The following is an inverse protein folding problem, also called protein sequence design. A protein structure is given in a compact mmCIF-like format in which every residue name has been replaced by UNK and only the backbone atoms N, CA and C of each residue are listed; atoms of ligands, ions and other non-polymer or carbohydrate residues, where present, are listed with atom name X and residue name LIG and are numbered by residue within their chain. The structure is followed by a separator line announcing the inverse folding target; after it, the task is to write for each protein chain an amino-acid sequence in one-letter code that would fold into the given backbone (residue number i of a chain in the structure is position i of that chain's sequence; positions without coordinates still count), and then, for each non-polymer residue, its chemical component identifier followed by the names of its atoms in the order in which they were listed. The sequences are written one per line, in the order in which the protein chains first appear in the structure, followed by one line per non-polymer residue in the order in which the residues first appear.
data_IF_421098330028
#
_entry.id   IF_421098330028
#
_cell.length_a   1.000
_cell.length_b   1.000
_cell.length_c   1.000
_cell.angle_alpha   90.00
_cell.angle_beta   90.00
_cell.angle_gamma   90.00
#
_symmetry.space_group_name_H-M   'P 1'
#
loop_
_entity.id
_entity.type
_entity.pdbx_description
1 polymer ?
#
# COMPACT_ATOMS: atom_id res chain seq x y z
N UNK A 1 3.53 -6.25 -17.87
CA UNK A 1 4.37 -7.57 -18.71
C UNK A 1 5.22 -7.95 -19.67
N UNK A 2 5.16 -6.60 -20.53
CA UNK A 2 6.10 -6.59 -21.50
C UNK A 2 7.31 -6.21 -21.30
N UNK A 3 7.85 -5.05 -20.17
CA UNK A 3 9.09 -4.76 -19.01
C UNK A 3 9.46 -5.89 -18.97
N UNK A 4 8.73 -7.21 -17.89
CA UNK A 4 9.10 -8.71 -17.81
C UNK A 4 9.58 -9.10 -18.54
N UNK A 5 9.07 -9.56 -20.02
CA UNK A 5 9.34 -10.49 -20.71
C UNK A 5 11.02 -10.05 -21.32
N UNK A 6 10.98 -8.61 -21.20
CA UNK A 6 12.38 -8.01 -22.21
C UNK A 6 13.55 -7.93 -20.63
N UNK A 7 13.26 -7.84 -19.77
CA UNK A 7 14.22 -8.02 -18.56
C UNK A 7 14.41 -9.88 -18.39
N UNK A 8 13.76 -10.70 -18.78
CA UNK A 8 13.88 -12.06 -18.87
C UNK A 8 14.77 -12.84 -20.44
N UNK A 9 14.25 -11.97 -21.24
CA UNK A 9 14.36 -12.51 -22.58
C UNK A 9 14.99 -10.68 -23.64
N UNK A 10 15.73 -10.08 -23.60
CA UNK A 10 16.01 -8.62 -24.32
C UNK A 10 16.12 -9.19 -25.46
N UNK A 11 16.46 -10.33 -25.84
CA UNK A 11 16.42 -10.47 -27.43
C UNK A 11 15.24 -10.58 -28.53
N UNK A 12 13.48 -10.68 -27.80
CA UNK A 12 12.89 -10.55 -27.87
C UNK A 12 12.36 -9.06 -28.22
N UNK A 13 12.75 -8.30 -27.52
CA UNK A 13 12.70 -6.98 -28.11
C UNK A 13 10.66 -6.35 -28.51
N UNK A 14 10.01 -7.00 -26.54
CA UNK A 14 8.86 -7.24 -26.52
C UNK A 14 8.43 -5.96 -26.47
N UNK A 15 6.97 -4.93 -27.28
CA UNK A 15 6.37 -4.19 -26.48
C UNK A 15 5.01 -4.11 -26.51
N UNK A 16 4.18 -3.71 -25.76
CA UNK A 16 2.50 -3.78 -25.48
C UNK A 16 2.22 -2.51 -26.43
N UNK A 17 1.70 -2.92 -27.14
CA UNK A 17 0.53 -2.83 -28.12
C UNK A 17 -0.57 -1.35 -27.54
N UNK A 18 -0.84 -2.29 -26.06
CA UNK A 18 -2.32 -2.05 -25.54
C UNK A 18 -2.17 -2.78 -24.36
N UNK A 19 -3.61 -3.00 -23.65
CA UNK A 19 -3.57 -3.43 -22.11
C UNK A 19 -3.80 -4.89 -22.48
N UNK A 20 -3.79 -5.73 -23.81
CA UNK A 20 -4.09 -7.29 -24.12
C UNK A 20 -3.31 -7.69 -24.91
N UNK A 21 -2.65 -6.82 -25.95
CA UNK A 21 -1.50 -7.44 -26.53
C UNK A 21 -0.29 -7.18 -26.65
N UNK A 22 0.36 -8.02 -26.51
CA UNK A 22 2.39 -7.93 -26.68
C UNK A 22 2.97 -8.09 -28.16
N UNK A 23 3.41 -7.49 -29.04
CA UNK A 23 4.09 -7.69 -30.30
C UNK A 23 5.66 -8.23 -29.58
N UNK A 24 6.25 -8.70 -30.19
CA UNK A 24 8.01 -8.84 -30.27
C UNK A 24 8.71 -9.49 -31.71
N UNK A 25 9.67 -9.32 -31.76
CA UNK A 25 10.44 -9.69 -32.75
C UNK A 25 11.36 -10.53 -32.29
N UNK A 26 11.35 -11.77 -33.05
CA UNK A 26 12.54 -12.62 -32.62
C UNK A 26 13.45 -12.81 -33.55
N UNK A 27 14.39 -13.42 -33.30
CA UNK A 27 15.86 -13.32 -33.69
C UNK A 27 16.19 -14.22 -35.06
N UNK A 28 16.53 -13.87 -35.85
CA UNK A 28 17.19 -14.79 -37.22
C UNK A 28 17.11 -16.22 -36.72
N UNK A 29 16.79 -17.02 -37.13
CA UNK A 29 16.82 -18.95 -36.89
C UNK A 29 16.57 -19.18 -35.46
N UNK A 30 15.39 -18.51 -34.67
CA UNK A 30 14.95 -18.86 -33.89
C UNK A 30 13.34 -19.31 -34.49
N UNK A 31 12.80 -20.32 -33.94
CA UNK A 31 11.44 -20.97 -34.07
C UNK A 31 10.51 -20.08 -33.14
N UNK A 32 9.31 -20.10 -33.79
CA UNK A 32 8.17 -19.34 -33.30
C UNK A 32 7.78 -19.97 -32.25
N UNK A 33 7.50 -21.52 -32.55
CA UNK A 33 7.21 -22.31 -31.21
C UNK A 33 8.03 -22.36 -30.28
N UNK A 34 9.36 -22.77 -30.40
CA UNK A 34 10.25 -22.59 -29.00
C UNK A 34 10.20 -21.44 -28.37
N UNK A 35 10.12 -20.12 -29.15
CA UNK A 35 10.01 -18.49 -28.48
C UNK A 35 8.59 -18.75 -27.50
N UNK A 36 7.62 -18.94 -27.98
CA UNK A 36 6.36 -19.58 -27.54
C UNK A 36 6.28 -20.49 -26.08
N UNK A 37 7.03 -21.54 -26.18
CA UNK A 37 7.45 -22.10 -25.22
C UNK A 37 8.13 -21.73 -23.93
N UNK A 38 9.04 -20.44 -24.17
CA UNK A 38 9.69 -19.66 -23.19
C UNK A 38 9.20 -18.71 -22.65
N UNK A 39 8.58 -18.09 -23.68
CA UNK A 39 7.21 -16.90 -22.87
C UNK A 39 6.53 -17.13 -22.05
N UNK A 40 5.73 -19.25 -22.28
CA UNK A 40 5.19 -19.64 -21.48
C UNK A 40 5.41 -19.46 -20.10
N UNK A 41 6.66 -19.60 -19.52
CA UNK A 41 6.96 -19.95 -18.30
C UNK A 41 7.28 -18.79 -17.74
N UNK A 42 7.21 -17.52 -17.80
CA UNK A 42 7.39 -15.98 -17.51
C UNK A 42 6.41 -15.97 -16.14
N UNK A 43 6.39 -16.31 -15.04
CA UNK A 43 5.52 -15.58 -14.20
C UNK A 43 5.34 -14.13 -14.40
N UNK A 44 4.49 -13.50 -14.69
CA UNK A 44 4.56 -12.22 -14.35
C UNK A 44 3.21 -11.66 -12.91
N UNK A 45 3.55 -11.19 -12.44
CA UNK A 45 2.84 -10.30 -11.19
C UNK A 45 2.36 -9.79 -11.51
N UNK A 46 1.30 -9.39 -12.01
CA UNK A 46 0.12 -8.42 -11.80
C UNK A 46 0.46 -7.86 -11.16
N UNK A 47 -0.01 -6.37 -10.68
CA UNK A 47 -0.38 -5.18 -9.56
C UNK A 47 -1.90 -6.10 -9.60
N UNK A 48 -2.19 -6.84 -8.46
CA UNK A 48 -3.53 -7.39 -8.56
C UNK A 48 -3.95 -6.04 -7.80
N UNK A 49 -5.56 -5.53 -8.05
CA UNK A 49 -5.54 -4.21 -7.59
C UNK A 49 -6.46 -4.68 -6.19
N UNK A 50 -5.71 -3.61 -5.22
CA UNK A 50 -5.94 -4.36 -3.53
C UNK A 50 -7.33 -4.07 -3.09
N UNK A 51 -8.25 -4.97 -2.88
CA UNK A 51 -9.63 -5.22 -2.43
C UNK A 51 -9.74 -5.28 -1.37
N UNK A 52 -10.87 -4.58 -0.58
CA UNK A 52 -11.32 -4.96 1.03
C UNK A 52 -12.57 -4.94 0.62
N UNK A 53 -13.44 -6.36 1.09
CA UNK A 53 -14.48 -6.78 1.17
C UNK A 53 -14.63 -6.37 2.84
N UNK A 54 -15.91 -6.10 2.83
CA UNK A 54 -16.75 -5.56 4.14
C UNK A 54 -18.18 -6.08 3.78
N UNK A 55 -18.72 -6.98 5.26
CA UNK A 55 -19.50 -7.28 5.16
C UNK A 55 -20.32 -6.54 6.52
N UNK A 56 -21.35 -5.44 6.25
CA UNK A 56 -21.50 -4.17 7.00
C UNK A 56 -22.26 -4.77 8.37
N UNK A 57 -23.32 -6.07 7.93
CA UNK A 57 -24.26 -6.73 8.65
C UNK A 57 -23.33 -7.86 10.16
N UNK A 58 -22.73 -8.50 9.71
CA UNK A 58 -21.40 -9.07 10.34
C UNK A 58 -20.32 -8.73 10.92
N UNK A 59 -19.78 -7.51 10.26
CA UNK A 59 -18.91 -6.66 10.97
C UNK A 59 -17.58 -7.10 10.12
N UNK A 60 -17.49 -8.30 9.40
CA UNK A 60 -16.53 -8.48 9.00
C UNK A 60 -15.93 -8.11 8.03
N UNK A 61 -14.73 -8.01 8.21
CA UNK A 61 -13.85 -6.92 7.21
C UNK A 61 -12.55 -8.02 6.47
N UNK A 62 -12.23 -7.98 5.31
CA UNK A 62 -11.58 -9.26 4.65
C UNK A 62 -10.38 -8.18 3.82
N UNK A 63 -9.18 -8.42 4.06
CA UNK A 63 -8.18 -7.28 3.33
C UNK A 63 -7.75 -8.08 2.02
N UNK A 64 -7.91 -8.03 0.95
CA UNK A 64 -7.34 -8.54 0.13
C UNK A 64 -5.53 -8.53 -0.12
N UNK A 65 -5.02 -8.95 -0.95
CA UNK A 65 -3.56 -8.52 -1.08
C UNK A 65 -2.95 -7.50 -1.97
N UNK A 66 -1.86 -6.85 -1.27
CA UNK A 66 -1.35 -5.86 -1.73
C UNK A 66 -1.75 -4.63 -1.13
N UNK A 67 -2.87 -4.50 -0.20
CA UNK A 67 -3.22 -3.43 0.28
C UNK A 67 -2.12 -1.97 1.04
N UNK A 68 -1.75 -1.05 0.51
CA UNK A 68 -0.69 -0.09 0.91
C UNK A 68 -1.46 0.90 1.41
N UNK A 69 -1.16 1.74 2.44
CA UNK A 69 -1.85 3.12 2.85
C UNK A 69 -0.71 4.03 3.36
N UNK A 70 -0.67 5.34 2.57
CA UNK A 70 0.08 6.21 2.66
C UNK A 70 -0.14 7.34 3.54
N UNK A 71 0.59 8.02 3.54
CA UNK A 71 0.23 9.33 5.11
C UNK A 71 -0.64 9.72 4.89
N UNK A 72 -1.66 9.77 6.44
CA UNK A 72 -3.01 10.72 6.30
C UNK A 72 -3.03 11.25 7.82
N UNK A 73 -3.96 12.45 7.94
CA UNK A 73 -4.40 12.40 9.17
C UNK A 73 -6.07 12.02 9.25
N UNK A 74 -7.10 11.51 10.06
CA UNK A 74 -8.25 11.47 10.27
C UNK A 74 -8.71 11.93 11.44
N UNK A 75 -9.47 12.54 11.54
CA UNK A 75 -10.17 12.52 12.87
C UNK A 75 -11.56 12.15 12.43
N UNK A 76 -12.00 11.54 13.30
CA UNK A 76 -13.31 10.88 13.42
C UNK A 76 -14.05 10.76 14.81
N UNK A 77 -15.03 11.67 14.87
CA UNK A 77 -15.78 11.48 16.60
C UNK A 77 -14.83 11.71 17.53
N UNK A 78 -14.42 11.26 18.52
CA UNK A 78 -13.04 11.55 19.52
C UNK A 78 -12.11 10.54 19.19
N UNK A 79 -12.24 10.28 17.44
CA UNK A 79 -10.77 9.26 17.43
C UNK A 79 -9.84 10.43 16.43
N UNK A 80 -8.80 10.52 17.17
CA UNK A 80 -7.74 10.93 16.06
C UNK A 80 -6.15 10.06 15.58
N UNK A 81 -6.48 9.58 13.90
CA UNK A 81 -5.34 9.09 14.02
C UNK A 81 -4.47 9.81 12.97
N UNK A 82 -3.34 9.59 13.24
CA UNK A 82 -2.67 10.56 12.41
C UNK A 82 -1.13 9.27 11.78
N UNK A 83 -0.85 9.25 10.28
CA UNK A 83 0.03 8.10 9.91
C UNK A 83 0.92 9.75 9.23
N UNK A 84 2.26 9.43 10.07
CA UNK A 84 3.30 9.83 9.66
C UNK A 84 3.89 9.13 8.83
N UNK A 85 4.51 9.79 7.85
CA UNK A 85 6.06 9.64 7.14
C UNK A 85 7.27 9.94 7.65
N UNK A 86 7.58 8.73 8.38
CA UNK A 86 8.56 8.81 8.95
C UNK A 86 9.92 9.29 7.44
N UNK A 87 10.50 10.34 7.01
CA UNK A 87 11.60 10.33 6.07
C UNK A 87 12.63 10.05 6.65
N UNK A 88 13.23 9.55 7.03
CA UNK A 88 15.06 8.73 8.16
C UNK A 88 15.85 9.66 6.71
N UNK A 89 16.26 10.65 7.23
CA UNK A 89 17.45 11.27 6.03
C UNK A 89 18.84 11.54 7.36
N UNK A 90 19.07 9.83 7.08
CA UNK A 90 20.65 9.45 8.26
C UNK A 90 21.42 10.12 6.95
N UNK A 91 21.87 11.67 7.48
CA UNK A 91 23.54 12.52 6.26
C UNK A 91 23.90 13.15 8.01
N UNK A 92 24.88 12.63 8.86
CA UNK A 92 25.94 13.37 9.75
C UNK A 92 26.94 13.94 8.85
N UNK A 93 26.80 15.52 8.83
CA UNK A 93 27.69 16.07 8.40
C UNK A 93 29.61 15.74 9.00
N UNK A 94 29.90 15.28 7.74
CA UNK A 94 31.76 14.77 7.56
C UNK A 94 32.29 16.28 8.73
N UNK A 95 32.81 15.52 9.89
CA UNK A 95 33.30 16.12 10.95
C UNK A 95 32.67 16.64 11.90
N UNK A 96 31.25 16.56 12.60
CA UNK A 96 30.85 16.45 13.58
C UNK A 96 30.92 15.89 14.43
N UNK A 97 30.93 15.79 16.06
CA UNK A 97 31.19 14.23 17.16
C UNK A 97 29.37 14.75 17.77
N UNK A 98 28.42 15.06 16.97
CA UNK A 98 26.89 15.48 17.53
C UNK A 98 26.18 13.91 17.80
N UNK A 99 25.77 13.91 18.37
CA UNK A 99 24.99 12.70 19.28
C UNK A 99 23.37 13.32 18.67
N UNK A 100 22.86 12.89 17.76
CA UNK A 100 21.15 12.67 17.10
C UNK A 100 20.33 12.68 18.43
N UNK A 101 20.13 13.03 19.29
CA UNK A 101 18.67 12.97 20.04
C UNK A 101 17.81 13.23 19.94
N UNK A 102 16.63 12.91 19.12
CA UNK A 102 14.85 12.87 19.18
C UNK A 102 14.42 13.37 20.21
N UNK A 103 13.87 14.50 20.82
CA UNK A 103 12.98 14.50 22.08
C UNK A 103 11.53 15.05 21.63
N UNK A 104 10.65 14.44 21.24
CA UNK A 104 9.04 14.84 21.47
C UNK A 104 8.92 15.66 22.59
N UNK A 105 8.58 17.16 22.81
CA UNK A 105 8.16 18.11 23.55
C UNK A 105 6.58 17.88 23.14
N UNK A 106 5.29 17.52 23.89
CA UNK A 106 3.82 17.65 23.67
C UNK A 106 3.36 17.69 25.25
N UNK A 107 3.51 19.26 25.02
CA UNK A 107 2.51 19.62 26.39
C UNK A 107 1.18 19.56 25.83
N UNK A 108 0.74 18.73 26.47
CA UNK A 108 -0.60 18.51 25.83
C UNK A 108 -1.73 18.76 27.21
N UNK A 109 -2.32 20.16 27.40
CA UNK A 109 -3.14 20.47 28.13
C UNK A 109 -4.44 19.90 27.95
N UNK A 110 -5.21 19.15 28.86
CA UNK A 110 -5.88 18.34 28.95
C UNK A 110 -7.25 19.21 29.02
N UNK A 111 -8.59 19.48 27.65
CA UNK A 111 -9.51 19.22 28.56
C UNK A 111 -10.76 18.87 27.32
N UNK A 112 -12.18 18.06 27.26
CA UNK A 112 -12.64 17.13 26.62
C UNK A 112 -11.96 16.49 25.94
N UNK A 113 -12.89 14.97 26.82
CA UNK A 113 -13.23 13.59 26.16
C UNK A 113 -12.19 13.11 25.42
N UNK A 114 -11.47 12.14 26.20
CA UNK A 114 -10.07 11.23 25.88
C UNK A 114 -9.93 11.07 24.62
N UNK A 115 -9.22 11.97 23.30
CA UNK A 115 -9.33 11.58 22.19
C UNK A 115 -8.04 10.24 22.29
N UNK A 116 -8.11 9.37 20.82
CA UNK A 116 -7.86 8.28 21.46
C UNK A 116 -7.08 8.31 20.08
N UNK A 117 -5.57 8.47 20.15
CA UNK A 117 -4.76 8.91 18.93
C UNK A 117 -3.43 7.36 18.86
N UNK A 118 -3.34 7.03 17.27
CA UNK A 118 -2.87 6.09 17.12
C UNK A 118 -1.83 6.44 16.30
N UNK A 119 -0.62 6.31 16.07
CA UNK A 119 0.16 6.52 15.11
C UNK A 119 0.92 5.73 14.66
N UNK A 120 1.11 5.49 13.07
CA UNK A 120 1.74 4.37 12.18
C UNK A 120 3.02 4.40 11.72
N UNK A 121 3.72 3.51 11.53
CA UNK A 121 5.52 3.78 10.18
C UNK A 121 5.11 4.04 8.73
N UNK A 122 5.43 4.38 8.23
CA UNK A 122 5.30 4.18 6.76
C UNK A 122 5.60 2.57 6.20
N UNK A 123 5.01 2.96 5.20
CA UNK A 123 4.71 1.60 4.81
C UNK A 123 3.73 0.26 5.68
N UNK A 124 3.11 0.68 6.49
CA UNK A 124 2.30 0.05 7.15
C UNK A 124 0.91 -0.51 6.27
N UNK A 125 0.99 -2.14 6.34
CA UNK A 125 0.35 -2.64 5.80
C UNK A 125 -1.37 -2.63 6.54
N UNK A 126 -2.22 -2.52 5.59
CA UNK A 126 -3.88 -3.11 6.23
C UNK A 126 -3.99 -3.99 7.86
N UNK A 127 -2.93 -5.07 7.68
CA UNK A 127 -2.83 -6.09 8.63
C UNK A 127 -2.82 -4.80 10.29
N UNK A 128 -1.92 -4.23 9.94
CA UNK A 128 -1.69 -3.75 11.05
C UNK A 128 -2.40 -2.68 11.24
N UNK A 129 -3.16 -1.71 10.72
CA UNK A 129 -4.31 -1.15 10.50
C UNK A 129 -5.28 -2.05 11.09
N UNK A 130 -5.74 -3.09 10.71
CA UNK A 130 -6.57 -4.22 11.23
C UNK A 130 -6.47 -4.37 12.65
N UNK A 131 -5.14 -4.95 13.02
CA UNK A 131 -4.73 -5.12 14.31
C UNK A 131 -4.89 -3.57 15.20
N UNK A 132 -4.33 -2.44 14.72
CA UNK A 132 -4.43 -1.06 15.72
C UNK A 132 -6.44 -0.79 15.70
N UNK A 133 -6.83 -0.88 14.40
CA UNK A 133 -8.91 -1.03 15.13
C UNK A 133 -9.35 -2.11 16.01
N UNK A 134 -8.34 -3.10 16.04
CA UNK A 134 -9.09 -4.25 16.91
C UNK A 134 -8.81 -4.26 18.17
N UNK A 135 -7.18 -2.77 18.63
CA UNK A 135 -6.65 -2.79 20.00
C UNK A 135 -7.35 -1.65 20.49
N UNK A 136 -8.10 -0.75 19.38
CA UNK A 136 -8.58 0.17 19.71
C UNK A 136 -10.29 -0.03 20.07
N UNK A 137 -10.88 -1.27 20.11
CA UNK A 137 -12.08 -1.78 19.92
C UNK A 137 -13.06 -0.64 19.16
N UNK A 138 -12.53 -0.33 18.12
CA UNK A 138 -13.36 0.67 17.13
C UNK A 138 -14.74 -0.18 16.42
N UNK A 139 -15.78 0.29 16.46
CA UNK A 139 -17.12 -0.49 16.02
C UNK A 139 -16.58 -0.52 14.11
N UNK A 140 -17.52 -1.39 13.77
CA UNK A 140 -17.28 -1.59 12.21
C UNK A 140 -17.52 -0.90 11.57
N UNK A 141 -18.28 -0.11 11.59
CA UNK A 141 -19.49 1.32 10.83
C UNK A 141 -17.87 2.33 11.45
N UNK A 142 -17.64 2.44 12.24
CA UNK A 142 -16.37 3.63 12.43
C UNK A 142 -15.07 3.16 11.78
N UNK A 143 -14.53 1.61 11.38
CA UNK A 143 -13.50 1.43 10.55
C UNK A 143 -14.15 1.67 9.12
N UNK A 144 -15.28 1.42 8.97
CA UNK A 144 -15.51 1.49 7.60
C UNK A 144 -15.50 3.26 6.86
N UNK A 145 -15.84 4.12 8.01
CA UNK A 145 -16.04 5.28 7.70
C UNK A 145 -14.28 6.16 7.75
N UNK A 146 -13.30 5.67 8.31
CA UNK A 146 -11.82 5.68 8.29
C UNK A 146 -11.53 5.34 6.97
N UNK A 147 -11.84 3.69 6.50
CA UNK A 147 -11.24 3.35 5.17
C UNK A 147 -11.87 4.52 4.17
N UNK A 148 -13.19 4.54 4.10
CA UNK A 148 -13.79 5.55 3.09
C UNK A 148 -13.09 6.92 2.97
N UNK A 149 -13.11 7.36 4.02
CA UNK A 149 -11.88 8.42 4.05
C UNK A 149 -10.73 8.82 3.72
N UNK A 150 -10.25 7.79 3.96
CA UNK A 150 -8.62 7.39 3.84
C UNK A 150 -8.44 6.90 2.08
N UNK A 151 -9.69 6.74 1.51
CA UNK A 151 -10.10 6.54 0.09
C UNK A 151 -9.92 7.66 -0.48
N UNK A 152 -10.85 8.48 -0.23
CA UNK A 152 -11.26 10.19 -0.09
C UNK A 152 -9.99 10.96 -0.51
N UNK A 153 -9.34 10.85 0.35
CA UNK A 153 -8.14 11.55 0.61
C UNK A 153 -6.33 11.03 -0.41
N UNK A 154 -6.96 10.11 -1.15
CA UNK A 154 -5.71 9.31 -1.94
C UNK A 154 -4.87 8.39 -1.25
N UNK A 155 -4.85 8.10 0.24
CA UNK A 155 -4.23 7.53 1.09
C UNK A 155 -4.63 6.22 1.04
N UNK A 156 -5.15 5.77 0.75
CA UNK A 156 -5.97 4.28 0.22
C UNK A 156 -6.20 3.95 -0.98
N UNK A 157 -5.28 3.05 -1.55
CA UNK A 157 -4.85 2.71 -3.44
C UNK A 157 -6.07 1.34 -3.48
N UNK A 158 -7.22 1.44 -2.56
CA UNK A 158 -7.69 0.07 -2.86
C UNK A 158 -9.31 0.02 -3.69
N UNK A 159 -10.42 -0.91 -3.74
CA UNK A 159 -11.08 -0.95 -4.42
C UNK A 159 -12.19 -1.84 -2.81
N UNK A 160 -13.24 -0.89 -2.23
CA UNK A 160 -14.22 -1.15 -1.70
C UNK A 160 -15.55 -1.53 -1.81
N UNK A 161 -15.20 -3.16 -1.75
CA UNK A 161 -16.88 -3.71 -1.88
C UNK A 161 -17.48 -3.80 -0.72
N UNK A 162 -18.53 -3.26 -0.25
CA UNK A 162 -19.81 -3.56 0.65
C UNK A 162 -20.89 -4.89 0.28
N UNK A 163 -20.81 -5.56 1.13
CA UNK A 163 -21.81 -6.84 0.97
C UNK A 163 -23.14 -6.53 2.30
#
# INVERSE_FOLDING_TARGET
TAAKLNATYPQYLAHADNAGTISMTLPTGQSPINAMSQIEHVRVMSDAQATIVIDEKTGTIVFGANVKVGPAAIAQGSLNVRIDTVFDVSQPKPFSRGETVIVPTSTITVDEKTAQVATLAPNTTVQDLAKMFQALQLKPKDIISILRALRTQGALKARIISQ
#
